data_IF_579305069378
#
_entry.id   IF_579305069378
#
_cell.length_a   1.000
_cell.length_b   1.000
_cell.length_c   1.000
_cell.angle_alpha   90.00
_cell.angle_beta   90.00
_cell.angle_gamma   90.00
#
_symmetry.space_group_name_H-M   'P 1'
#
loop_
_entity.id
_entity.type
_entity.pdbx_description
1 polymer ?
#
# COMPACT_ATOMS: atom_id res chain seq x y z
N UNK A 1 -12.38 26.34 -22.30
CA UNK A 1 -11.55 25.57 -22.75
C UNK A 1 -11.14 24.08 -22.41
N UNK A 2 -10.99 23.58 -23.67
CA UNK A 2 -10.74 22.11 -23.72
C UNK A 2 -9.41 21.63 -23.20
N UNK A 3 -9.59 20.65 -22.35
CA UNK A 3 -8.02 20.29 -22.56
C UNK A 3 -7.79 19.19 -23.42
N UNK A 4 -6.72 18.95 -24.29
CA UNK A 4 -5.96 18.05 -25.03
C UNK A 4 -4.82 17.12 -24.38
N UNK A 5 -4.85 15.88 -25.17
CA UNK A 5 -3.37 15.37 -24.63
C UNK A 5 -2.55 15.65 -25.34
N UNK A 6 -0.95 15.26 -25.00
CA UNK A 6 -0.15 15.51 -26.09
C UNK A 6 -0.34 13.79 -26.61
N UNK A 7 0.31 14.78 -28.25
CA UNK A 7 0.45 13.20 -28.71
C UNK A 7 1.65 12.83 -28.36
N UNK A 8 2.80 13.24 -28.12
CA UNK A 8 4.17 12.19 -28.43
C UNK A 8 4.33 12.22 -26.48
N UNK A 9 4.76 11.16 -26.68
CA UNK A 9 5.56 10.53 -25.14
C UNK A 9 7.00 10.36 -24.84
N UNK A 10 7.75 11.27 -24.01
CA UNK A 10 8.76 11.89 -23.40
C UNK A 10 9.08 10.11 -22.42
N UNK A 11 9.98 9.63 -22.80
CA UNK A 11 10.62 8.48 -22.23
C UNK A 11 11.73 8.78 -21.81
N UNK A 12 11.42 8.27 -20.36
CA UNK A 12 13.13 8.44 -19.24
C UNK A 12 13.27 6.94 -19.06
N UNK A 13 14.95 6.66 -19.43
CA UNK A 13 15.16 5.27 -18.81
C UNK A 13 15.29 5.57 -17.41
N UNK A 14 15.12 4.21 -16.47
CA UNK A 14 15.71 3.89 -15.54
C UNK A 14 15.98 2.55 -15.21
N UNK A 15 16.15 1.78 -14.00
CA UNK A 15 17.06 0.41 -13.70
C UNK A 15 16.06 -0.02 -14.50
N UNK A 16 16.20 -1.07 -14.97
CA UNK A 16 16.10 -2.42 -15.78
C UNK A 16 14.99 -3.36 -14.33
N UNK A 17 14.57 -4.46 -14.83
CA UNK A 17 14.16 -5.67 -14.18
C UNK A 17 15.63 -6.43 -13.80
N UNK A 18 16.10 -6.50 -15.02
CA UNK A 18 17.66 -6.93 -14.62
C UNK A 18 18.57 -7.11 -13.99
N UNK A 19 18.56 -5.34 -13.67
CA UNK A 19 19.51 -4.82 -12.89
C UNK A 19 19.01 -5.03 -11.24
N UNK A 20 18.15 -5.32 -11.09
CA UNK A 20 17.44 -5.56 -9.40
C UNK A 20 16.43 -6.30 -8.96
N UNK A 21 16.03 -7.07 -8.33
CA UNK A 21 15.32 -8.13 -8.07
C UNK A 21 14.00 -7.40 -7.32
N UNK A 22 12.98 -7.23 -8.02
CA UNK A 22 11.55 -6.11 -7.21
C UNK A 22 10.81 -7.43 -6.80
N UNK A 23 10.97 -8.54 -7.03
CA UNK A 23 10.00 -9.59 -5.96
C UNK A 23 9.86 -9.17 -4.57
N UNK A 24 8.81 -9.61 -3.99
CA UNK A 24 8.57 -9.04 -2.40
C UNK A 24 9.12 -10.74 -1.86
N UNK A 25 9.16 -10.42 -0.92
CA UNK A 25 9.51 -11.58 -0.24
C UNK A 25 8.56 -12.62 0.22
N UNK A 26 8.91 -14.03 -0.57
CA UNK A 26 8.01 -15.13 -0.09
C UNK A 26 7.39 -15.11 1.04
N UNK A 27 7.81 -14.55 2.11
CA UNK A 27 7.37 -15.02 3.43
C UNK A 27 6.94 -13.89 3.98
N UNK A 28 6.08 -13.27 3.35
CA UNK A 28 5.59 -12.01 3.87
C UNK A 28 4.05 -12.44 4.72
N UNK A 29 3.89 -11.61 5.67
CA UNK A 29 3.30 -11.61 6.67
C UNK A 29 1.91 -12.11 6.02
N UNK A 30 1.23 -11.06 5.51
CA UNK A 30 -0.30 -11.38 4.69
C UNK A 30 -0.20 -12.60 3.68
N UNK A 31 0.93 -13.19 3.09
CA UNK A 31 0.39 -14.79 2.34
C UNK A 31 0.55 -15.99 3.68
N UNK A 32 0.96 -15.40 5.29
CA UNK A 32 1.15 -16.49 5.88
C UNK A 32 0.41 -16.04 7.36
N UNK A 33 -1.09 -15.49 6.89
CA UNK A 33 -1.90 -15.13 7.92
C UNK A 33 -2.77 -16.49 8.59
N UNK A 34 -2.11 -17.00 9.96
CA UNK A 34 -3.28 -17.94 10.41
C UNK A 34 -4.41 -16.97 11.35
N UNK A 35 -5.47 -17.40 11.47
CA UNK A 35 -6.61 -17.32 12.01
C UNK A 35 -6.12 -16.38 13.53
N UNK A 36 -4.89 -16.55 14.34
CA UNK A 36 -4.67 -16.29 15.35
C UNK A 36 -3.85 -14.86 14.79
N UNK A 37 -3.25 -15.05 14.61
CA UNK A 37 -2.17 -13.86 13.82
C UNK A 37 -3.30 -12.34 12.95
N UNK A 38 -4.06 -12.83 12.44
CA UNK A 38 -4.90 -12.08 12.07
C UNK A 38 -5.79 -11.18 12.90
N UNK A 39 -6.03 -12.36 14.12
CA UNK A 39 -7.23 -11.54 15.41
C UNK A 39 -6.20 -10.41 15.80
N UNK A 40 -4.74 -11.07 16.41
CA UNK A 40 -4.06 -9.97 16.69
C UNK A 40 -4.05 -8.88 16.30
N UNK A 41 -4.07 -8.68 14.97
CA UNK A 41 -3.96 -7.71 13.91
C UNK A 41 -4.82 -6.75 13.98
N UNK A 42 -6.30 -7.53 14.17
CA UNK A 42 -7.47 -6.83 14.34
C UNK A 42 -7.69 -6.18 15.48
N UNK A 43 -7.17 -6.56 16.44
CA UNK A 43 -7.37 -6.08 18.01
C UNK A 43 -6.67 -5.23 17.58
N UNK A 44 -5.08 -4.70 17.23
CA UNK A 44 -4.23 -4.14 17.39
C UNK A 44 -5.02 -2.72 16.70
N UNK A 45 -5.09 -3.05 15.42
CA UNK A 45 -5.54 -1.79 14.41
C UNK A 45 -7.12 -1.29 14.89
N UNK A 46 -7.92 -1.92 15.67
CA UNK A 46 -9.55 -1.51 16.21
C UNK A 46 -8.92 -0.53 17.17
N UNK A 47 -7.54 -0.95 18.39
CA UNK A 47 -7.59 -0.44 19.44
C UNK A 47 -7.14 1.57 18.44
N UNK A 48 -5.81 1.62 17.88
CA UNK A 48 -5.32 2.05 17.21
C UNK A 48 -6.17 3.20 16.60
N UNK A 49 -6.79 2.90 16.00
CA UNK A 49 -8.48 3.71 15.34
C UNK A 49 -9.01 4.04 15.88
N UNK A 50 -9.43 4.03 17.14
CA UNK A 50 -10.22 4.35 18.09
C UNK A 50 -9.80 5.16 18.95
N UNK A 51 -8.34 5.14 19.75
CA UNK A 51 -7.72 6.10 20.26
C UNK A 51 -6.76 6.85 19.74
N UNK A 52 -6.01 6.55 18.66
CA UNK A 52 -4.39 7.22 18.42
C UNK A 52 -5.18 8.09 17.06
N UNK A 53 -5.81 7.61 15.70
CA UNK A 53 -6.14 7.79 15.13
C UNK A 53 -6.62 8.87 14.71
N UNK A 54 -5.99 10.33 14.43
CA UNK A 54 -7.06 11.62 14.25
C UNK A 54 -8.01 11.02 13.19
N UNK A 55 -9.30 10.89 13.10
CA UNK A 55 -10.00 11.32 12.25
C UNK A 55 -11.08 12.46 12.22
N UNK A 56 -11.35 13.34 11.01
CA UNK A 56 -12.15 14.34 11.53
C UNK A 56 -13.32 13.65 11.58
N UNK A 57 -14.19 14.46 12.48
CA UNK A 57 -15.54 13.94 13.00
C UNK A 57 -16.62 13.76 12.14
N UNK A 58 -16.50 14.44 10.81
CA UNK A 58 -17.62 14.11 9.85
C UNK A 58 -16.94 13.01 9.28
N UNK A 59 -15.96 12.33 9.42
CA UNK A 59 -15.56 11.33 8.97
C UNK A 59 -14.96 9.88 9.62
N UNK A 60 -15.59 9.86 10.43
CA UNK A 60 -15.69 9.06 12.12
C UNK A 60 -16.41 7.88 11.62
#
# INVERSE_FOLDING_TARGET
RRLLFCPTLQLHETFAASEYDRRCDPNATCQRLTPALAMHIKQELNEFKLTEMAVHIESR
#
